data_IF_906331323840
#
_entry.id   IF_906331323840
#
_cell.length_a   1.000
_cell.length_b   1.000
_cell.length_c   1.000
_cell.angle_alpha   90.00
_cell.angle_beta   90.00
_cell.angle_gamma   90.00
#
_symmetry.space_group_name_H-M   'P 1'
#
loop_
_entity.id
_entity.type
_entity.pdbx_description
1 polymer ?
#
# COMPACT_ATOMS: atom_id res chain seq x y z
N UNK A 1 -44.19 -24.35 -3.21
CA UNK A 1 -42.69 -25.24 -3.32
C UNK A 1 -41.51 -24.40 -3.18
N UNK A 2 -41.06 -23.95 -2.24
CA UNK A 2 -39.62 -23.05 -1.42
C UNK A 2 -38.67 -24.10 -2.03
N UNK A 3 -38.00 -23.70 -2.94
CA UNK A 3 -36.46 -24.53 -2.90
C UNK A 3 -35.62 -24.61 -1.96
N UNK A 4 -35.36 -25.39 -0.72
CA UNK A 4 -34.23 -25.44 -0.15
C UNK A 4 -33.21 -25.05 -0.71
N UNK A 5 -32.41 -23.94 -0.17
CA UNK A 5 -31.09 -23.64 -0.53
C UNK A 5 -30.28 -24.21 0.66
N UNK A 6 -29.38 -25.29 0.14
CA UNK A 6 -28.34 -26.13 0.52
C UNK A 6 -27.05 -25.19 1.04
N UNK A 7 -26.87 -24.59 2.29
CA UNK A 7 -25.47 -24.00 2.42
C UNK A 7 -24.28 -24.90 3.20
N UNK A 8 -23.35 -25.60 2.30
CA UNK A 8 -21.99 -26.20 3.26
C UNK A 8 -21.46 -25.86 4.20
N UNK A 9 -20.92 -25.70 4.91
CA UNK A 9 -19.77 -25.08 6.01
C UNK A 9 -18.54 -26.30 6.38
N UNK A 10 -17.49 -25.94 6.01
CA UNK A 10 -16.24 -26.83 6.64
C UNK A 10 -15.83 -26.09 7.61
N UNK A 11 -15.83 -27.58 8.96
CA UNK A 11 -15.28 -26.76 10.19
C UNK A 11 -13.96 -27.91 10.05
N UNK A 12 -12.43 -27.27 10.33
CA UNK A 12 -11.20 -27.68 10.72
C UNK A 12 -11.43 -27.96 12.28
N UNK A 13 -10.86 -29.05 12.62
CA UNK A 13 -10.87 -29.43 13.99
C UNK A 13 -9.68 -30.27 14.60
N UNK A 14 -8.90 -30.07 15.58
CA UNK A 14 -7.58 -31.17 16.24
C UNK A 14 -7.31 -30.19 17.33
N UNK A 15 -6.40 -31.06 17.86
CA UNK A 15 -5.44 -30.75 18.90
C UNK A 15 -4.54 -29.34 19.02
N UNK A 16 -4.55 -28.62 19.46
CA UNK A 16 -4.03 -27.18 19.17
C UNK A 16 -3.70 -26.50 17.64
N UNK A 17 -4.93 -27.06 17.09
CA UNK A 17 -4.74 -26.50 15.37
C UNK A 17 -5.02 -25.05 15.78
N UNK A 18 -4.57 -24.02 15.61
CA UNK A 18 -5.12 -22.73 15.30
C UNK A 18 -6.52 -22.36 14.89
N UNK A 19 -7.58 -21.31 15.18
CA UNK A 19 -9.01 -21.81 14.17
C UNK A 19 -9.06 -21.01 13.07
N UNK A 20 -7.78 -20.21 12.82
CA UNK A 20 -7.66 -20.05 11.84
C UNK A 20 -6.23 -19.88 11.02
N UNK A 21 -5.54 -19.93 9.91
CA UNK A 21 -4.09 -19.74 9.26
C UNK A 21 -3.93 -18.21 9.83
N UNK A 22 -3.26 -18.12 10.79
CA UNK A 22 -2.72 -16.99 11.02
C UNK A 22 -1.39 -16.32 9.78
N UNK A 23 -2.06 -15.43 9.28
CA UNK A 23 -1.01 -14.83 8.07
C UNK A 23 -0.09 -13.61 8.52
N UNK A 24 -0.15 -12.72 9.69
CA UNK A 24 0.42 -11.62 9.78
C UNK A 24 -0.69 -10.52 10.24
N UNK A 25 -0.03 -9.53 10.49
CA UNK A 25 -0.72 -7.96 10.33
C UNK A 25 -0.65 -7.16 9.30
N UNK A 26 -1.95 -7.46 8.47
CA UNK A 26 -2.08 -6.13 7.39
C UNK A 26 -2.07 -4.60 8.14
N UNK A 27 -1.51 -3.77 7.48
CA UNK A 27 -1.83 -2.01 7.98
C UNK A 27 -2.65 -1.67 6.34
N UNK A 28 -4.08 -1.22 6.74
CA UNK A 28 -5.19 -0.75 6.45
C UNK A 28 -5.16 0.72 6.50
N UNK A 29 -4.55 1.59 5.44
CA UNK A 29 -4.90 2.95 5.03
C UNK A 29 -6.03 3.33 4.16
N UNK A 30 -6.45 3.81 4.81
CA UNK A 30 -8.06 4.79 4.39
C UNK A 30 -7.84 6.01 4.05
N UNK A 31 -8.08 6.67 2.92
CA UNK A 31 -8.44 7.75 2.25
C UNK A 31 -9.84 8.61 4.01
N UNK A 32 -9.55 9.11 4.07
CA UNK A 32 -10.31 9.78 5.08
C UNK A 32 -11.75 10.44 4.65
N UNK A 33 -11.69 10.73 3.31
CA UNK A 33 -12.88 11.00 2.87
C UNK A 33 -13.91 10.44 2.45
N UNK A 34 -13.14 9.03 2.07
CA UNK A 34 -13.96 8.17 1.80
C UNK A 34 -14.71 7.07 3.10
N UNK A 35 -13.96 6.72 3.97
CA UNK A 35 -13.94 6.12 5.11
C UNK A 35 -15.26 6.40 5.42
N UNK A 36 -16.27 7.49 5.82
CA UNK A 36 -17.43 7.77 6.39
C UNK A 36 -18.29 7.26 5.53
N UNK A 37 -18.11 7.59 3.86
CA UNK A 37 -19.02 7.15 2.99
C UNK A 37 -19.17 5.70 2.52
N UNK A 38 -18.37 4.90 3.01
CA UNK A 38 -18.24 3.18 2.74
C UNK A 38 -17.73 2.35 3.73
N UNK A 39 -18.40 2.88 5.20
CA UNK A 39 -18.32 2.71 6.44
C UNK A 39 -18.81 0.97 5.85
N UNK A 40 -19.48 0.43 5.95
CA UNK A 40 -20.45 -0.90 5.50
C UNK A 40 -19.69 -1.91 4.74
N UNK A 41 -18.82 -1.39 3.74
CA UNK A 41 -17.97 -1.79 2.76
C UNK A 41 -16.36 -2.13 3.35
N UNK A 42 -16.38 -1.23 3.98
CA UNK A 42 -15.28 -1.01 4.78
C UNK A 42 -15.28 -1.91 5.90
N UNK A 43 -16.04 -2.69 6.84
CA UNK A 43 -16.24 -3.13 7.84
C UNK A 43 -16.45 -4.22 7.41
N UNK A 44 -17.01 -4.81 6.13
CA UNK A 44 -17.20 -6.14 5.45
C UNK A 44 -15.62 -6.25 4.82
N UNK A 45 -15.23 -5.48 4.18
CA UNK A 45 -13.26 -6.27 4.08
C UNK A 45 -12.70 -5.96 5.17
N UNK A 46 -12.78 -5.13 6.31
CA UNK A 46 -11.77 -5.60 7.73
C UNK A 46 -12.24 -7.19 8.01
N UNK A 47 -13.62 -7.19 7.67
CA UNK A 47 -14.02 -9.26 8.41
C UNK A 47 -13.72 -10.31 7.97
N UNK A 48 -13.41 -9.67 6.12
CA UNK A 48 -13.00 -10.64 5.45
C UNK A 48 -11.91 -10.84 5.77
N UNK A 49 -10.80 -9.82 5.65
CA UNK A 49 -9.17 -9.70 5.68
C UNK A 49 -9.07 -10.63 7.12
N UNK A 50 -10.18 -10.33 8.02
CA UNK A 50 -9.94 -11.26 9.35
C UNK A 50 -9.97 -12.75 9.18
N UNK A 51 -11.42 -13.04 8.53
CA UNK A 51 -11.38 -14.52 7.81
C UNK A 51 -10.35 -14.86 7.40
N UNK A 52 -9.67 -14.42 6.32
CA UNK A 52 -8.17 -15.02 5.67
C UNK A 52 -7.31 -14.99 6.41
N UNK A 53 -7.17 -14.50 7.55
CA UNK A 53 -6.48 -15.07 8.87
C UNK A 53 -5.47 -13.40 9.07
N UNK A 54 -5.77 -12.16 8.33
CA UNK A 54 -5.03 -11.28 8.64
C UNK A 54 -5.66 -10.67 9.83
N UNK A 55 -4.92 -10.24 11.10
CA UNK A 55 -4.51 -8.98 12.34
C UNK A 55 -5.02 -7.48 11.28
N UNK A 56 -5.78 -6.67 10.97
CA UNK A 56 -6.05 -5.67 10.57
C UNK A 56 -5.39 -4.53 11.54
N UNK A 57 -4.39 -3.79 11.21
CA UNK A 57 -4.48 -2.47 11.71
C UNK A 57 -4.92 -0.69 10.64
N UNK A 58 -6.49 -1.14 10.76
CA UNK A 58 -6.76 0.38 10.00
C UNK A 58 -6.34 1.77 10.32
N UNK A 59 -5.61 2.77 9.96
CA UNK A 59 -5.64 3.78 10.11
C UNK A 59 -5.93 4.76 9.00
N UNK A 60 -6.91 5.67 8.67
CA UNK A 60 -7.57 6.65 8.32
C UNK A 60 -6.73 8.05 7.54
N UNK A 61 -6.31 8.02 6.60
CA UNK A 61 -5.34 8.94 6.02
C UNK A 61 -6.07 9.83 4.96
N UNK A 62 -5.75 11.88 5.28
CA UNK A 62 -5.54 12.54 4.35
C UNK A 62 -5.29 12.22 2.75
N UNK A 63 -6.06 12.20 1.98
CA UNK A 63 -5.55 12.19 0.62
C UNK A 63 -4.67 13.33 0.33
N UNK A 64 -4.41 14.53 1.04
CA UNK A 64 -3.57 15.66 1.23
C UNK A 64 -1.90 15.68 1.76
N UNK A 65 -2.25 14.70 2.10
CA UNK A 65 -0.83 14.75 3.03
C UNK A 65 0.68 14.24 2.47
N UNK A 66 1.49 14.33 2.79
CA UNK A 66 2.75 13.81 2.33
C UNK A 66 2.75 12.62 1.94
N UNK A 67 3.66 12.11 1.15
CA UNK A 67 3.96 10.90 1.24
C UNK A 67 4.78 10.48 2.08
N UNK A 68 5.75 11.27 2.45
CA UNK A 68 6.71 10.97 3.84
C UNK A 68 5.83 10.63 4.96
N UNK A 69 4.98 11.69 5.24
CA UNK A 69 3.70 11.48 6.25
C UNK A 69 3.19 10.48 6.46
N UNK A 70 2.85 9.82 5.22
CA UNK A 70 2.01 8.71 5.03
C UNK A 70 2.92 6.91 5.78
N UNK A 71 4.08 7.29 4.90
CA UNK A 71 5.47 6.18 5.02
C UNK A 71 5.60 6.86 6.52
N UNK A 72 5.62 7.59 7.43
CA UNK A 72 5.46 7.50 9.16
C UNK A 72 4.97 7.01 9.20
N UNK A 73 3.83 6.88 9.42
CA UNK A 73 2.89 5.78 10.17
C UNK A 73 2.85 4.35 9.35
N UNK A 74 3.17 3.95 8.14
CA UNK A 74 3.55 2.45 7.67
C UNK A 74 4.93 2.12 8.73
N UNK A 75 5.55 2.94 9.04
CA UNK A 75 6.67 2.57 9.58
C UNK A 75 6.78 2.57 11.36
N UNK A 76 5.72 3.03 11.85
CA UNK A 76 5.09 3.41 12.95
C UNK A 76 4.44 2.29 13.42
N UNK A 77 3.65 1.39 12.31
CA UNK A 77 3.01 -0.18 12.24
C UNK A 77 4.11 -1.31 12.76
N UNK A 78 4.86 -0.89 11.26
CA UNK A 78 5.94 -2.25 11.17
C UNK A 78 6.83 -2.09 12.25
N UNK A 79 7.16 -0.95 13.04
CA UNK A 79 8.22 -1.18 13.48
C UNK A 79 7.77 -1.61 15.18
N UNK A 80 6.50 -1.65 15.09
CA UNK A 80 5.57 -2.28 16.85
C UNK A 80 5.64 -3.47 16.54
N UNK A 81 6.05 -4.26 15.40
CA UNK A 81 5.80 -5.99 15.34
C UNK A 81 6.66 -6.20 13.97
N UNK A 82 7.73 -5.71 13.67
CA UNK A 82 8.43 -5.91 12.58
C UNK A 82 8.20 -7.75 11.80
N UNK A 83 8.14 -8.51 12.93
CA UNK A 83 7.78 -10.20 12.71
C UNK A 83 6.97 -10.38 12.17
N UNK A 84 5.36 -9.68 12.13
CA UNK A 84 4.46 -9.81 12.32
C UNK A 84 3.68 -8.98 10.92
N UNK A 85 3.80 -8.02 11.06
CA UNK A 85 3.52 -6.64 10.18
C UNK A 85 4.11 -7.10 8.97
N UNK A 86 3.55 -7.71 7.73
CA UNK A 86 3.95 -8.41 6.20
C UNK A 86 2.62 -7.80 5.30
N UNK A 87 2.15 -6.59 5.60
CA UNK A 87 1.16 -6.36 4.00
C UNK A 87 1.08 -4.90 4.58
N UNK A 88 0.68 -3.96 3.30
CA UNK A 88 -0.18 -2.92 3.32
C UNK A 88 -0.78 -2.76 2.02
N UNK A 89 -2.74 -2.49 2.40
CA UNK A 89 -3.26 -2.10 1.26
C UNK A 89 -3.95 -1.17 1.81
N UNK A 90 -4.00 -0.33 0.47
CA UNK A 90 -4.21 1.51 0.10
C UNK A 90 -5.67 1.32 -0.31
N UNK A 91 -6.81 1.84 0.02
CA UNK A 91 -7.92 2.19 -0.57
C UNK A 91 -8.15 3.59 -0.66
N UNK A 92 -8.60 3.91 -1.44
CA UNK A 92 -8.61 4.89 -2.14
C UNK A 92 -7.61 5.73 -2.60
N UNK A 93 -8.32 7.34 -2.27
CA UNK A 93 -7.07 8.05 -2.97
C UNK A 93 -5.65 8.36 -1.93
N UNK A 94 -5.12 7.80 -1.32
CA UNK A 94 -3.99 7.69 -0.41
C UNK A 94 -2.95 8.00 -1.66
N UNK A 95 -2.10 9.36 -0.77
CA UNK A 95 -1.33 10.14 -1.68
C UNK A 95 -0.34 8.54 -2.00
N UNK A 96 -0.08 9.04 -3.89
CA UNK A 96 1.27 7.79 -4.83
C UNK A 96 2.08 8.99 -4.79
N UNK A 97 3.13 8.04 -4.25
CA UNK A 97 4.91 8.71 -4.69
C UNK A 97 4.92 8.25 -5.64
N UNK A 98 6.12 8.86 -6.53
CA UNK A 98 6.57 8.70 -7.80
C UNK A 98 8.18 8.79 -6.83
N UNK A 99 9.34 7.91 -7.99
CA UNK A 99 10.06 7.95 -7.78
C UNK A 99 11.32 8.00 -9.29
N UNK A 100 12.78 7.59 -9.59
CA UNK A 100 13.11 7.01 -10.26
C UNK A 100 13.21 8.35 -11.61
N UNK A 101 14.24 7.79 -12.55
CA UNK A 101 14.56 8.38 -13.94
C UNK A 101 14.51 7.16 -15.11
N UNK A 102 13.71 6.91 -15.36
CA UNK A 102 13.61 5.39 -16.11
C UNK A 102 12.49 5.97 -17.68
N UNK A 103 13.09 5.54 -18.62
CA UNK A 103 12.80 4.87 -19.61
C UNK A 103 11.61 3.60 -19.89
N UNK A 104 10.90 3.50 -19.87
CA UNK A 104 9.90 2.88 -19.54
C UNK A 104 9.93 1.29 -21.13
N UNK A 105 10.04 2.10 -22.01
CA UNK A 105 9.78 1.64 -23.32
C UNK A 105 10.73 1.98 -24.22
N UNK A 106 12.11 2.81 -23.44
CA UNK A 106 13.53 2.94 -24.26
C UNK A 106 13.58 4.35 -24.66
N UNK A 107 12.77 4.99 -24.92
CA UNK A 107 12.20 6.52 -25.41
C UNK A 107 12.79 7.40 -24.32
N UNK A 108 12.98 8.58 -24.78
CA UNK A 108 13.40 9.59 -23.59
C UNK A 108 12.42 10.54 -23.42
N UNK A 109 11.37 10.98 -24.30
CA UNK A 109 9.93 11.59 -24.13
C UNK A 109 9.33 10.85 -23.18
N UNK A 110 9.11 9.38 -22.91
CA UNK A 110 8.78 8.58 -21.65
C UNK A 110 9.80 9.14 -20.40
N UNK A 111 10.81 9.22 -20.53
CA UNK A 111 11.75 9.59 -19.27
C UNK A 111 11.58 10.65 -17.87
N UNK A 112 11.30 9.64 -16.98
CA UNK A 112 10.92 10.58 -15.48
C UNK A 112 10.78 9.25 -14.75
N UNK A 113 10.59 10.47 -13.55
CA UNK A 113 9.58 9.44 -12.56
C UNK A 113 8.65 8.51 -12.69
N UNK A 114 8.32 7.51 -11.86
CA UNK A 114 6.83 6.90 -11.94
C UNK A 114 6.67 6.29 -10.69
N UNK A 115 4.89 6.05 -10.50
CA UNK A 115 4.31 5.84 -9.46
C UNK A 115 4.70 4.55 -8.77
N UNK A 116 5.16 4.94 -7.69
CA UNK A 116 5.73 3.56 -6.68
C UNK A 116 5.38 3.43 -5.64
N UNK A 117 4.15 2.84 -5.13
CA UNK A 117 3.55 2.38 -3.87
C UNK A 117 4.78 1.14 -3.05
N UNK A 118 5.70 0.68 -3.81
CA UNK A 118 7.13 0.15 -3.17
C UNK A 118 7.65 1.02 -2.14
N UNK A 119 7.53 2.42 -2.40
CA UNK A 119 8.21 3.46 -1.48
C UNK A 119 7.46 3.39 -0.14
N UNK A 120 6.20 2.66 0.43
CA UNK A 120 5.21 2.40 1.58
C UNK A 120 5.88 1.24 2.01
N UNK A 121 6.31 0.49 1.03
CA UNK A 121 7.03 -1.20 1.24
C UNK A 121 8.25 -1.36 1.77
N UNK A 122 9.00 -0.39 1.17
CA UNK A 122 10.31 -0.30 1.78
C UNK A 122 10.54 0.16 3.05
N UNK A 123 9.88 -0.32 3.91
CA UNK A 123 9.86 0.80 5.48
C UNK A 123 11.36 1.00 5.19
N UNK A 124 12.45 0.02 5.49
CA UNK A 124 14.17 0.84 5.91
C UNK A 124 14.87 1.38 4.87
N UNK A 125 14.47 1.30 3.65
CA UNK A 125 15.35 1.86 2.49
C UNK A 125 15.47 3.23 2.97
N UNK A 126 16.70 3.96 2.66
CA UNK A 126 16.60 5.30 2.29
C UNK A 126 16.14 6.39 0.86
N UNK A 127 15.57 6.53 0.92
CA UNK A 127 14.90 7.47 -0.56
C UNK A 127 15.25 8.86 0.12
N UNK A 128 15.70 9.52 -1.25
CA UNK A 128 16.65 10.47 -1.20
C UNK A 128 15.56 11.45 -2.82
N UNK A 129 15.83 12.90 -2.57
CA UNK A 129 15.00 13.61 -3.62
C UNK A 129 16.25 15.14 -3.73
N UNK A 130 17.69 14.79 -4.38
CA UNK A 130 18.63 15.35 -4.42
C UNK A 130 19.21 15.63 -5.49
N UNK A 131 19.37 14.66 -6.81
CA UNK A 131 20.37 14.37 -7.59
C UNK A 131 19.53 13.85 -8.52
N UNK A 132 18.31 13.64 -9.08
CA UNK A 132 18.07 13.64 -10.17
C UNK A 132 17.46 15.03 -10.47
N UNK A 133 17.66 15.06 -12.11
CA UNK A 133 17.30 16.37 -12.51
C UNK A 133 16.86 15.95 -14.19
N UNK A 134 15.63 15.39 -14.16
CA UNK A 134 15.07 15.52 -15.30
C UNK A 134 14.26 16.13 -15.73
N UNK A 135 13.73 17.15 -17.21
CA UNK A 135 12.47 17.36 -17.49
C UNK A 135 12.35 17.56 -18.74
N UNK A 136 12.74 16.08 -19.40
CA UNK A 136 12.56 16.15 -20.96
C UNK A 136 11.79 15.21 -21.08
N UNK A 137 10.99 14.35 -20.33
CA UNK A 137 9.49 14.00 -20.90
C UNK A 137 8.39 14.42 -20.67
N UNK A 138 7.27 13.86 -21.85
CA UNK A 138 6.67 14.82 -22.56
C UNK A 138 5.11 14.85 -21.11
N UNK A 139 5.31 14.59 -20.40
CA UNK A 139 4.69 14.50 -19.00
C UNK A 139 5.06 15.32 -18.14
N UNK A 140 4.51 16.71 -17.71
CA UNK A 140 5.29 17.12 -16.71
C UNK A 140 5.29 16.23 -15.11
N UNK A 141 3.65 15.57 -14.70
CA UNK A 141 3.71 14.24 -13.95
C UNK A 141 5.48 13.53 -13.73
N UNK A 142 5.88 13.26 -14.96
CA UNK A 142 7.05 12.39 -14.77
C UNK A 142 8.50 13.48 -14.42
N UNK A 143 8.41 14.72 -14.74
CA UNK A 143 9.48 15.41 -14.40
C UNK A 143 9.83 15.08 -13.03
N UNK A 144 11.24 15.29 -12.84
CA UNK A 144 11.77 14.77 -11.57
C UNK A 144 13.29 15.75 -11.47
N UNK A 145 13.22 16.31 -10.27
CA UNK A 145 13.76 17.85 -9.94
C UNK A 145 14.43 17.52 -8.33
N UNK A 146 15.61 18.19 -8.32
CA UNK A 146 15.60 17.52 -6.71
C UNK A 146 14.83 18.74 -5.91
N UNK A 147 14.07 18.22 -4.69
CA UNK A 147 13.18 19.44 -3.70
C UNK A 147 11.84 18.99 -4.40
N UNK A 148 11.44 18.60 -5.49
CA UNK A 148 10.29 18.54 -5.89
C UNK A 148 8.91 17.30 -5.03
N UNK A 149 9.76 16.33 -4.41
CA UNK A 149 9.01 15.62 -3.72
C UNK A 149 8.82 14.25 -4.15
N UNK A 150 9.45 14.12 -5.53
CA UNK A 150 9.54 12.44 -6.33
C UNK A 150 11.10 12.30 -6.17
N UNK A 151 11.42 11.24 -5.90
CA UNK A 151 12.81 10.27 -4.97
C UNK A 151 13.48 10.15 -5.94
N UNK A 152 14.53 10.09 -6.09
CA UNK A 152 15.40 9.66 -7.00
C UNK A 152 16.00 8.07 -7.02
N UNK A 153 15.44 6.94 -6.62
CA UNK A 153 15.58 6.22 -6.37
C UNK A 153 15.05 5.14 -8.08
N UNK A 154 15.50 4.52 -8.91
CA UNK A 154 15.08 3.99 -9.91
C UNK A 154 15.05 2.34 -9.46
N UNK A 155 15.29 1.75 -8.72
CA UNK A 155 15.68 0.61 -8.07
C UNK A 155 15.05 0.96 -6.25
N UNK A 156 14.67 -0.30 -5.73
CA UNK A 156 14.07 -0.18 -4.27
C UNK A 156 15.54 -0.06 -3.45
N UNK A 157 15.65 0.83 -2.70
CA UNK A 157 16.97 1.11 -2.08
C UNK A 157 17.62 -0.45 -0.96
N UNK A 158 16.18 -1.07 -0.28
CA UNK A 158 16.39 -2.25 0.57
C UNK A 158 15.23 -3.28 -0.31
N UNK A 159 15.27 -4.43 0.29
CA UNK A 159 14.63 -5.75 -0.15
C UNK A 159 13.32 -5.02 0.86
N UNK A 160 11.88 -4.95 0.00
CA UNK A 160 11.10 -4.68 0.41
C UNK A 160 10.55 -5.27 1.25
N UNK A 161 10.21 -4.67 2.73
CA UNK A 161 9.24 -5.75 4.05
C UNK A 161 8.32 -5.97 4.18
N UNK A 162 7.35 -5.28 3.15
CA UNK A 162 5.81 -5.10 3.08
C UNK A 162 5.36 -5.82 1.65
N UNK A 163 4.22 -6.68 1.49
CA UNK A 163 3.71 -6.52 0.59
C UNK A 163 2.48 -5.46 0.20
N UNK A 164 2.88 -4.99 -0.67
CA UNK A 164 1.81 -3.52 -0.96
C UNK A 164 0.74 -3.98 -2.06
N UNK A 165 -0.52 -2.96 -2.02
CA UNK A 165 -1.66 -3.42 -2.53
C UNK A 165 -2.35 -2.53 -2.49
N UNK A 166 -3.62 -1.78 -3.85
CA UNK A 166 -3.45 -0.35 -4.10
C UNK A 166 -5.26 -0.75 -4.69
N UNK A 167 -6.40 -0.31 -4.12
CA UNK A 167 -7.26 -0.10 -4.66
C UNK A 167 -7.67 1.29 -5.20
N UNK A 168 -7.88 1.99 -5.57
CA UNK A 168 -8.26 3.19 -5.68
C UNK A 168 -8.92 3.53 -7.45
N UNK A 169 -10.32 3.76 -7.36
CA UNK A 169 -11.07 3.53 -8.17
C UNK A 169 -11.33 5.29 -8.86
N UNK A 170 -10.57 5.87 -8.78
CA UNK A 170 -10.90 7.56 -9.24
C UNK A 170 -11.00 7.56 -10.56
#
# INVERSE_FOLDING_TARGET
>A
VSAGVTATGYVSTGIQVPVTDYRGKMILLVDNTLAPQMVTELNQLTYDLRADGWTVLRTDVSRTASVTSIRSIVQGHYNSDPTNVKALYLVGHVPVSYSGNITPDGHDDGKGARPTDGYYGDVNGTWTDNSVNTTIGTHQQSWNTPGDGKFDQSDFPSPIELQVGRVDLY
#
